data_IF_822253551303
#
_entry.id   IF_822253551303
#
_cell.length_a   1.000
_cell.length_b   1.000
_cell.length_c   1.000
_cell.angle_alpha   90.00
_cell.angle_beta   90.00
_cell.angle_gamma   90.00
#
_symmetry.space_group_name_H-M   'P 1'
#
loop_
_entity.id
_entity.type
_entity.pdbx_description
1 polymer ?
#
# COMPACT_ATOMS: atom_id res chain seq x y z
N UNK A 1 -0.76 11.62 -13.50
CA UNK A 1 -2.01 12.42 -13.68
C UNK A 1 -1.98 12.76 -15.07
N UNK A 2 -2.90 12.08 -15.81
CA UNK A 2 -3.55 12.49 -17.22
C UNK A 2 -4.15 13.52 -16.72
N UNK A 3 -3.78 15.33 -17.37
CA UNK A 3 -3.92 16.48 -17.39
C UNK A 3 -5.12 16.17 -18.80
N UNK A 4 -6.44 15.66 -18.32
CA UNK A 4 -7.57 16.53 -18.85
C UNK A 4 -8.08 17.36 -18.65
N UNK A 5 -7.53 18.88 -20.11
CA UNK A 5 -7.99 19.95 -19.96
C UNK A 5 -9.66 20.12 -18.94
N UNK A 6 -10.16 20.89 -18.24
CA UNK A 6 -11.50 20.56 -17.50
C UNK A 6 -11.96 21.07 -18.37
N UNK A 7 -13.60 20.59 -18.80
CA UNK A 7 -14.40 21.23 -19.65
C UNK A 7 -15.11 22.51 -18.92
N UNK A 8 -15.22 23.51 -20.03
CA UNK A 8 -15.56 24.57 -19.56
C UNK A 8 -17.25 24.54 -19.04
N UNK A 9 -17.84 23.78 -19.00
CA UNK A 9 -19.00 23.96 -17.69
C UNK A 9 -18.66 23.11 -16.53
N UNK A 10 -18.30 23.84 -15.59
CA UNK A 10 -17.75 23.21 -13.78
C UNK A 10 -18.91 22.43 -13.46
N UNK A 11 -20.07 22.35 -13.76
CA UNK A 11 -20.95 21.17 -13.33
C UNK A 11 -20.25 19.56 -14.75
N UNK A 12 -20.58 19.77 -15.34
CA UNK A 12 -19.76 18.14 -15.89
C UNK A 12 -18.98 17.22 -15.15
N UNK A 13 -19.35 16.03 -14.47
CA UNK A 13 -18.99 15.02 -13.94
C UNK A 13 -17.63 14.85 -14.57
N UNK A 14 -17.19 15.29 -15.71
CA UNK A 14 -15.94 14.70 -16.21
C UNK A 14 -14.76 15.72 -15.17
N UNK A 15 -15.58 16.67 -14.96
CA UNK A 15 -14.47 16.97 -13.87
C UNK A 15 -13.97 17.22 -12.34
N UNK A 16 -15.05 15.52 -12.22
CA UNK A 16 -14.55 14.94 -11.05
C UNK A 16 -14.29 13.51 -10.89
N UNK A 17 -13.57 13.40 -10.12
CA UNK A 17 -12.95 11.87 -9.73
C UNK A 17 -13.79 10.78 -9.65
N UNK A 18 -14.49 10.31 -10.65
CA UNK A 18 -15.18 8.96 -10.15
C UNK A 18 -14.54 7.57 -10.00
N UNK A 19 -14.13 7.72 -8.03
CA UNK A 19 -14.37 6.52 -7.85
C UNK A 19 -14.84 5.60 -7.24
N UNK A 20 -15.16 4.14 -8.02
CA UNK A 20 -16.15 3.44 -7.75
C UNK A 20 -15.32 2.29 -6.57
N UNK A 21 -15.76 2.90 -5.64
CA UNK A 21 -14.92 2.38 -4.25
C UNK A 21 -14.98 0.26 -4.12
N UNK A 22 -16.26 -0.26 -4.40
CA UNK A 22 -16.36 -1.47 -4.63
C UNK A 22 -15.16 -2.13 -5.12
N UNK A 23 -15.45 -1.64 -6.95
CA UNK A 23 -14.37 -2.19 -7.70
C UNK A 23 -12.78 -2.36 -7.53
N UNK A 24 -12.49 -1.16 -6.84
CA UNK A 24 -11.28 -0.92 -6.12
C UNK A 24 -11.06 -1.77 -4.82
N UNK A 25 -11.45 -1.80 -3.84
CA UNK A 25 -11.45 -2.66 -3.26
C UNK A 25 -11.51 -4.40 -3.93
N UNK A 26 -12.38 -4.78 -4.75
CA UNK A 26 -12.13 -6.40 -5.21
C UNK A 26 -10.87 -6.25 -5.73
N UNK A 27 -9.97 -5.31 -6.74
CA UNK A 27 -9.12 -5.16 -7.61
C UNK A 27 -7.63 -5.66 -6.34
N UNK A 28 -7.72 -4.69 -5.64
CA UNK A 28 -6.40 -4.25 -4.25
C UNK A 28 -6.74 -5.96 -3.61
N UNK A 29 -7.63 -6.22 -2.69
CA UNK A 29 -7.70 -7.76 -2.37
C UNK A 29 -7.26 -8.40 -3.39
N UNK A 30 -7.54 -8.77 -4.45
CA UNK A 30 -7.19 -9.62 -5.47
C UNK A 30 -5.51 -9.80 -5.66
N UNK A 31 -4.77 -8.32 -6.23
CA UNK A 31 -3.82 -7.82 -6.55
C UNK A 31 -2.62 -8.03 -6.00
N UNK A 32 -3.01 -7.46 -5.00
CA UNK A 32 -2.19 -7.02 -3.58
C UNK A 32 -1.05 -8.62 -3.33
N UNK A 33 -1.97 -9.63 -3.15
CA UNK A 33 -1.31 -10.64 -2.41
C UNK A 33 -0.30 -11.12 -4.09
N UNK A 34 -0.55 -11.15 -5.03
CA UNK A 34 -0.39 -11.98 -6.47
C UNK A 34 1.03 -11.03 -6.57
N UNK A 35 1.24 -9.49 -6.24
CA UNK A 35 2.27 -9.06 -6.42
C UNK A 35 3.19 -9.25 -5.81
N UNK A 36 2.78 -8.94 -4.24
CA UNK A 36 3.65 -9.44 -3.25
C UNK A 36 4.72 -10.92 -3.02
N UNK A 37 3.49 -11.36 -3.53
CA UNK A 37 4.34 -13.25 -3.59
C UNK A 37 5.33 -13.50 -5.05
N UNK A 38 4.81 -12.50 -5.69
CA UNK A 38 5.79 -12.46 -7.16
C UNK A 38 6.75 -11.87 -6.82
N UNK A 39 6.72 -10.86 -6.38
CA UNK A 39 8.03 -10.00 -6.04
C UNK A 39 9.47 -10.80 -4.70
N UNK A 40 8.51 -11.11 -4.20
CA UNK A 40 9.36 -12.51 -3.24
C UNK A 40 10.04 -12.91 -3.75
N UNK A 41 9.26 -14.03 -4.88
CA UNK A 41 10.01 -14.82 -6.05
C UNK A 41 10.91 -14.63 -6.55
N UNK A 42 11.23 -13.65 -7.26
CA UNK A 42 12.08 -12.94 -7.95
C UNK A 42 13.09 -12.53 -7.06
N UNK A 43 12.84 -12.45 -5.67
CA UNK A 43 13.82 -12.09 -4.83
C UNK A 43 14.75 -13.07 -4.28
N UNK A 44 13.79 -14.07 -4.32
CA UNK A 44 14.49 -15.46 -3.47
C UNK A 44 14.16 -16.01 -2.42
N UNK A 45 12.99 -14.92 -1.56
CA UNK A 45 12.57 -14.79 -0.67
C UNK A 45 10.99 -15.38 -0.02
N UNK A 46 11.33 -16.45 1.55
CA UNK A 46 9.48 -16.50 1.71
C UNK A 46 8.95 -15.50 2.42
N UNK A 47 7.26 -15.36 2.79
CA UNK A 47 7.27 -14.33 3.30
C UNK A 47 7.35 -13.94 4.88
N UNK A 48 8.11 -15.21 5.50
CA UNK A 48 8.53 -15.00 6.53
C UNK A 48 9.62 -14.57 6.83
N UNK A 49 10.31 -14.30 5.64
CA UNK A 49 11.58 -13.74 6.16
C UNK A 49 11.73 -12.30 5.76
N UNK A 50 10.25 -11.69 5.41
CA UNK A 50 10.31 -10.58 5.75
C UNK A 50 9.80 -9.89 7.23
N UNK A 51 10.20 -8.87 7.68
CA UNK A 51 10.63 -8.44 8.66
C UNK A 51 9.39 -7.02 8.80
N UNK A 52 9.00 -6.59 8.06
CA UNK A 52 8.06 -5.56 7.90
C UNK A 52 7.11 -5.46 6.47
N UNK A 53 6.06 -5.17 6.60
CA UNK A 53 4.86 -4.56 5.71
C UNK A 53 4.80 -3.19 5.38
N UNK A 54 4.91 -2.50 4.74
CA UNK A 54 4.52 -1.29 4.17
C UNK A 54 3.88 -0.67 3.52
N UNK A 55 2.47 -0.89 3.37
CA UNK A 55 1.48 -1.03 2.46
C UNK A 55 1.27 0.79 1.99
N UNK A 56 0.92 0.98 1.01
CA UNK A 56 0.08 2.56 0.69
C UNK A 56 -1.32 2.50 1.55
N UNK A 57 -0.99 3.46 2.37
CA UNK A 57 -2.10 3.93 3.47
C UNK A 57 -3.89 4.20 2.77
N UNK A 58 -4.03 3.03 2.16
CA UNK A 58 -5.39 3.48 1.66
C UNK A 58 -6.81 4.03 2.36
N UNK A 59 -6.83 2.63 3.45
CA UNK A 59 -7.91 2.57 4.33
C UNK A 59 -7.56 1.74 5.45
N UNK A 60 -8.01 1.66 6.89
CA UNK A 60 -7.53 0.69 7.97
C UNK A 60 -8.29 -0.47 7.47
N UNK A 61 -9.50 -0.96 6.84
CA UNK A 61 -10.25 -1.64 6.38
C UNK A 61 -9.64 -2.47 5.40
N UNK A 62 -9.25 -1.86 4.32
CA UNK A 62 -8.62 -2.53 2.60
C UNK A 62 -7.37 -3.35 3.77
N UNK A 63 -6.17 -2.78 4.75
CA UNK A 63 -5.13 -2.93 4.93
C UNK A 63 -5.08 -4.45 5.92
N UNK A 64 -6.34 -4.34 6.65
CA UNK A 64 -6.80 -5.45 7.97
C UNK A 64 -7.13 -6.35 6.54
N UNK A 65 -7.97 -6.47 5.67
CA UNK A 65 -8.72 -7.49 4.89
C UNK A 65 -7.55 -7.82 4.42
N UNK A 66 -6.39 -7.31 4.04
CA UNK A 66 -5.07 -8.11 2.96
C UNK A 66 -3.64 -8.38 3.43
N UNK A 67 -3.84 -8.42 5.26
CA UNK A 67 -2.86 -8.56 6.08
C UNK A 67 -3.72 -9.44 6.48
N UNK A 68 -4.58 -9.95 6.83
CA UNK A 68 -5.48 -11.33 7.23
C UNK A 68 -5.63 -12.51 5.83
N UNK A 69 -5.75 -12.32 4.98
CA UNK A 69 -6.07 -13.28 3.34
C UNK A 69 -4.47 -13.57 3.00
N UNK A 70 -3.88 -12.49 3.83
CA UNK A 70 -2.02 -13.03 2.94
C UNK A 70 -1.34 -13.62 4.54
N UNK A 71 -1.91 -13.76 5.86
CA UNK A 71 -1.70 -14.32 7.22
C UNK A 71 -0.31 -13.83 7.73
N UNK A 72 -0.26 -12.41 7.26
CA UNK A 72 0.68 -11.27 7.79
C UNK A 72 0.11 -11.29 9.25
N UNK A 73 1.42 -11.86 10.42
CA UNK A 73 1.22 -11.13 11.85
C UNK A 73 1.02 -9.46 11.84
N UNK A 74 0.36 -9.00 12.65
CA UNK A 74 0.14 -8.27 12.83
C UNK A 74 1.42 -7.12 13.20
N UNK A 75 2.16 -7.53 14.15
CA UNK A 75 3.49 -7.20 14.37
C UNK A 75 4.54 -6.41 13.54
N UNK A 76 4.14 -7.26 12.31
CA UNK A 76 5.46 -7.17 11.09
C UNK A 76 5.01 -6.09 10.23
N UNK A 77 2.72 -5.88 10.02
CA UNK A 77 2.32 -5.01 9.18
C UNK A 77 2.20 -3.68 9.79
N UNK A 78 2.56 -2.59 8.99
CA UNK A 78 2.29 -0.98 9.11
C UNK A 78 0.94 -0.72 9.06
N UNK A 79 -0.03 -0.12 10.10
CA UNK A 79 -0.46 1.07 9.78
C UNK A 79 -0.73 2.08 10.63
N UNK A 80 -0.70 3.22 10.13
CA UNK A 80 0.22 4.36 10.59
C UNK A 80 -0.93 5.44 10.20
N UNK A 81 -2.62 5.31 10.12
CA UNK A 81 -3.42 5.98 9.03
C UNK A 81 -4.01 6.99 10.59
N UNK A 82 -3.58 7.07 11.97
CA UNK A 82 -4.91 7.30 12.71
C UNK A 82 -4.47 9.10 12.74
N UNK A 83 -3.24 9.38 12.58
CA UNK A 83 -2.36 11.15 12.53
C UNK A 83 -2.73 11.99 10.81
N UNK A 84 -2.31 10.51 9.41
CA UNK A 84 -2.02 11.07 8.62
C UNK A 84 -3.21 10.96 7.57
N UNK A 85 -3.82 9.80 7.85
CA UNK A 85 -4.67 9.48 6.85
C UNK A 85 -4.61 9.05 5.18
N UNK A 86 -5.24 9.27 4.84
CA UNK A 86 -4.25 8.80 2.55
C UNK A 86 -3.74 10.21 2.37
N UNK A 87 -2.55 10.09 2.28
CA UNK A 87 -1.35 11.38 1.74
C UNK A 87 -0.87 10.92 1.04
N UNK A 88 -1.85 10.10 -0.33
CA UNK A 88 -1.67 9.52 -1.93
C UNK A 88 -0.36 8.75 -1.77
N UNK A 89 0.67 9.55 -2.18
CA UNK A 89 2.07 9.20 -2.63
C UNK A 89 2.79 8.79 -1.24
N UNK A 90 2.77 9.55 -0.62
CA UNK A 90 3.22 10.35 0.36
C UNK A 90 2.70 8.82 1.94
N UNK A 91 1.62 8.40 1.84
CA UNK A 91 1.96 7.19 2.72
C UNK A 91 2.75 6.40 3.20
N UNK A 92 3.46 5.80 1.96
CA UNK A 92 4.23 4.38 2.79
C UNK A 92 5.27 5.21 3.12
N UNK A 93 6.38 6.27 2.53
CA UNK A 93 7.18 6.87 3.45
C UNK A 93 6.75 7.47 4.95
N UNK A 94 5.67 7.93 4.91
CA UNK A 94 5.38 8.62 6.39
C UNK A 94 5.30 7.41 7.22
N UNK A 95 4.41 5.98 6.62
CA UNK A 95 3.77 5.58 7.44
C UNK A 95 5.25 4.25 7.95
N UNK A 96 6.08 4.11 7.06
CA UNK A 96 7.89 3.90 7.13
C UNK A 96 8.36 4.92 8.30
N UNK A 97 8.20 6.10 8.15
CA UNK A 97 9.75 6.96 9.26
C UNK A 97 8.72 6.66 10.39
N UNK A 98 7.53 6.63 10.62
CA UNK A 98 6.55 6.65 11.73
C UNK A 98 6.92 5.18 12.34
N UNK A 99 6.82 4.60 12.26
CA UNK A 99 7.16 3.23 12.00
C UNK A 99 8.52 2.93 12.81
N UNK A 100 8.91 3.58 12.50
CA UNK A 100 10.95 3.61 12.78
C UNK A 100 10.92 4.40 14.09
N UNK A 101 10.13 5.64 14.08
CA UNK A 101 10.70 6.38 15.17
C UNK A 101 9.94 5.73 16.26
N UNK A 102 8.74 5.15 16.18
CA UNK A 102 8.00 4.68 17.85
C UNK A 102 8.43 3.18 17.78
N UNK A 103 9.49 2.63 16.66
CA UNK A 103 9.51 1.30 17.02
C UNK A 103 10.87 0.73 16.44
N UNK A 104 11.98 1.57 17.21
CA UNK A 104 13.49 1.28 16.58
C UNK A 104 13.97 0.36 16.84
N UNK A 105 13.47 -0.79 18.03
CA UNK A 105 14.11 -1.51 18.36
C UNK A 105 13.53 -3.25 17.21
N UNK A 106 12.72 -2.72 16.70
CA UNK A 106 11.81 -3.95 15.83
C UNK A 106 12.76 -4.27 14.58
N UNK A 107 13.01 -5.25 14.20
CA UNK A 107 13.28 -5.89 13.30
C UNK A 107 12.72 -5.05 11.97
N UNK A 108 13.94 -4.86 11.07
CA UNK A 108 13.62 -4.24 9.87
C UNK A 108 14.90 -4.45 8.62
N UNK A 109 15.34 -5.61 8.48
CA UNK A 109 16.10 -5.80 7.67
C UNK A 109 15.31 -5.85 6.25
N UNK A 110 14.68 -6.70 6.28
CA UNK A 110 13.97 -7.10 4.91
C UNK A 110 12.47 -6.48 5.12
N UNK A 111 12.12 -5.52 4.03
CA UNK A 111 11.37 -4.99 3.93
C UNK A 111 10.66 -4.69 2.85
N UNK A 112 8.90 -5.33 2.52
CA UNK A 112 8.58 -5.53 1.68
C UNK A 112 7.63 -3.84 1.68
N UNK A 113 7.70 -2.87 0.47
CA UNK A 113 7.17 -1.75 0.07
C UNK A 113 5.86 -2.36 -0.90
N UNK A 114 4.67 -2.31 -0.56
CA UNK A 114 3.76 -2.27 -1.81
C UNK A 114 2.97 -0.96 -2.30
N UNK A 115 2.93 -0.65 -3.18
CA UNK A 115 1.86 0.75 -3.79
C UNK A 115 0.69 -0.07 -4.34
N UNK A 116 -0.66 0.50 -4.22
CA UNK A 116 -1.52 0.20 -5.37
C UNK A 116 -2.54 1.64 -5.10
N UNK A 117 -3.04 2.08 -6.33
CA UNK A 117 -4.35 3.05 -6.65
C UNK A 117 -5.10 2.77 -7.65
N UNK A 118 -5.37 3.86 -7.97
CA UNK A 118 -6.58 4.14 -9.11
C UNK A 118 -5.30 4.21 -10.47
N UNK A 119 -6.45 3.82 -11.61
CA UNK A 119 -5.42 4.39 -12.65
C UNK A 119 -5.79 2.45 -13.44
N UNK A 120 -6.14 1.24 -13.12
CA UNK A 120 -5.65 0.63 -11.72
C UNK A 120 -4.06 0.27 -11.89
N UNK A 121 -3.12 0.79 -10.61
CA UNK A 121 -1.87 0.61 -10.89
C UNK A 121 -1.37 -0.10 -9.55
N UNK A 122 -0.10 -0.53 -9.23
CA UNK A 122 -0.04 -1.84 -8.33
C UNK A 122 1.54 -1.48 -8.44
N UNK A 123 2.27 -1.96 -7.63
CA UNK A 123 3.90 -2.55 -7.65
C UNK A 123 4.43 -2.72 -6.18
N UNK A 124 5.17 -3.68 -6.14
CA UNK A 124 5.94 -3.89 -4.99
C UNK A 124 7.26 -4.08 -5.21
N UNK A 125 8.43 -3.80 -4.05
CA UNK A 125 9.91 -4.13 -4.17
C UNK A 125 10.24 -4.37 -2.70
N UNK A 126 10.94 -4.94 -2.47
CA UNK A 126 11.24 -5.85 -1.37
C UNK A 126 13.09 -4.64 -0.66
N UNK A 127 13.14 -4.48 -0.15
CA UNK A 127 14.54 -3.81 0.67
C UNK A 127 15.13 -5.20 1.44
N UNK A 128 16.61 -4.94 1.41
CA UNK A 128 17.42 -6.07 2.23
C UNK A 128 18.65 -4.46 2.86
N UNK A 129 18.16 -4.30 3.73
CA UNK A 129 19.35 -3.07 4.73
C UNK A 129 20.81 -4.13 5.07
N UNK A 130 21.59 -3.67 4.52
CA UNK A 130 23.28 -4.32 4.75
C UNK A 130 23.60 -4.19 5.79
#
# INVERSE_FOLDING_TARGET
GTRSPRNENPNDLDNFVDMKGGKIFNFIVKRTPEVVYDNLKINGFDINDIDLFVFHQANTHILNKVREDMEIPEEKFVIEMRYYGNTISSTIPIAFSEHLRKYPEKPSKRIQFVGFGVGYSWGAICIEKQ
#
